data_IF_275668112338
#
_entry.id   IF_275668112338
#
_cell.length_a   1.000
_cell.length_b   1.000
_cell.length_c   1.000
_cell.angle_alpha   90.00
_cell.angle_beta   90.00
_cell.angle_gamma   90.00
#
_symmetry.space_group_name_H-M   'P 1'
#
loop_
_entity.id
_entity.type
_entity.pdbx_description
1 polymer ?
#
# COMPACT_ATOMS: atom_id res chain seq x y z
N UNK A 1 -9.05 3.61 4.81
CA UNK A 1 -8.82 5.32 5.02
C UNK A 1 -9.85 5.88 5.88
N UNK A 2 -9.51 6.43 6.72
CA UNK A 2 -10.45 7.39 7.77
C UNK A 2 -9.74 8.59 7.62
N UNK A 3 -9.74 9.53 6.21
CA UNK A 3 -9.57 10.53 6.54
C UNK A 3 -10.10 11.33 7.25
N UNK A 4 -11.49 11.78 7.38
CA UNK A 4 -12.06 12.91 7.71
C UNK A 4 -11.91 12.75 9.58
N UNK A 5 -12.18 11.66 10.12
CA UNK A 5 -11.52 11.58 11.56
C UNK A 5 -10.60 11.83 12.01
N UNK A 6 -9.33 11.55 11.14
CA UNK A 6 -7.89 11.82 11.34
C UNK A 6 -7.62 13.14 11.61
N UNK A 7 -8.18 13.99 10.35
CA UNK A 7 -8.20 15.54 10.77
C UNK A 7 -8.39 16.05 12.03
N UNK A 8 -10.05 15.90 12.10
CA UNK A 8 -10.39 15.56 13.52
C UNK A 8 -9.46 15.89 14.92
N UNK A 9 -8.93 14.70 14.50
CA UNK A 9 -8.01 13.90 16.31
C UNK A 9 -6.93 15.09 16.01
N UNK A 10 -6.20 15.32 14.67
CA UNK A 10 -4.81 16.00 14.39
C UNK A 10 -5.36 17.52 14.73
N UNK A 11 -6.71 17.76 14.64
CA UNK A 11 -6.62 19.80 15.28
C UNK A 11 -6.98 19.93 16.49
N UNK A 12 -7.59 18.76 16.93
CA UNK A 12 -8.26 18.19 18.36
C UNK A 12 -6.98 18.35 19.31
N UNK A 13 -5.40 17.65 19.18
CA UNK A 13 -4.38 17.45 19.68
C UNK A 13 -3.55 18.57 19.63
N UNK A 14 -3.05 19.42 18.92
CA UNK A 14 -2.51 19.95 18.22
C UNK A 14 -2.79 21.54 18.56
N UNK A 15 -4.31 22.42 18.42
CA UNK A 15 -4.69 23.41 18.80
C UNK A 15 -6.17 23.26 19.60
N UNK A 16 -6.09 22.92 21.05
CA UNK A 16 -7.55 22.95 21.25
C UNK A 16 -8.16 24.40 21.37
N UNK A 17 -9.11 24.90 21.33
CA UNK A 17 -10.14 25.73 21.17
C UNK A 17 -9.40 27.06 20.15
N UNK A 18 -9.12 27.02 18.89
CA UNK A 18 -8.97 27.74 17.61
C UNK A 18 -9.94 26.71 16.82
N UNK A 19 -10.86 27.40 16.19
CA UNK A 19 -11.11 27.36 14.47
C UNK A 19 -10.30 27.41 13.31
N UNK A 20 -9.24 27.48 13.58
CA UNK A 20 -7.84 27.51 12.50
C UNK A 20 -6.33 27.00 12.54
N UNK A 21 -6.45 25.71 12.09
CA UNK A 21 -5.06 25.50 12.94
C UNK A 21 -3.94 25.26 11.96
N UNK A 22 -3.60 26.21 11.51
CA UNK A 22 -2.34 26.43 10.68
C UNK A 22 -1.40 24.99 10.46
N UNK A 23 -0.72 25.17 11.79
CA UNK A 23 0.22 23.70 11.88
C UNK A 23 -0.12 22.09 11.92
N UNK A 24 -1.27 21.74 11.79
CA UNK A 24 -2.41 20.75 11.56
C UNK A 24 -1.87 20.48 9.75
N UNK A 25 -2.70 21.13 9.15
CA UNK A 25 -2.44 21.28 7.89
C UNK A 25 -0.56 21.38 7.38
N UNK A 26 0.19 21.91 7.96
CA UNK A 26 1.77 21.51 7.65
C UNK A 26 2.07 20.27 7.95
N UNK A 27 2.10 19.87 9.58
CA UNK A 27 2.06 18.56 9.82
C UNK A 27 1.74 17.20 8.88
N UNK A 28 0.30 17.49 8.07
CA UNK A 28 -0.02 16.76 7.41
C UNK A 28 0.88 16.35 6.28
N UNK A 29 0.43 17.91 5.62
CA UNK A 29 1.87 17.87 3.91
C UNK A 29 2.81 17.44 4.38
N UNK A 30 3.02 17.65 5.38
CA UNK A 30 4.71 17.54 5.50
C UNK A 30 5.11 15.71 5.54
N UNK A 31 3.81 14.90 6.33
CA UNK A 31 3.76 13.62 6.46
C UNK A 31 3.77 12.97 5.02
N UNK A 32 2.64 13.31 4.19
CA UNK A 32 2.33 13.20 3.04
C UNK A 32 3.59 13.33 1.91
N UNK A 33 4.61 14.27 2.02
CA UNK A 33 5.61 14.25 1.53
C UNK A 33 6.67 13.27 1.99
N UNK A 34 6.59 13.07 3.05
CA UNK A 34 8.02 12.04 3.48
C UNK A 34 7.36 10.66 2.87
N UNK A 35 5.94 10.69 3.32
CA UNK A 35 5.43 9.02 2.72
C UNK A 35 5.60 9.13 1.28
N UNK A 36 5.41 9.68 0.60
CA UNK A 36 5.30 9.74 -1.11
C UNK A 36 6.64 9.63 -1.66
N UNK A 37 7.72 10.53 -0.99
CA UNK A 37 9.76 10.39 -0.95
C UNK A 37 9.80 8.38 -0.55
N UNK A 38 9.52 8.28 0.20
CA UNK A 38 9.53 6.70 0.86
C UNK A 38 9.02 5.61 -0.11
N UNK A 39 7.71 6.01 -0.27
CA UNK A 39 6.99 4.96 -1.32
C UNK A 39 7.80 4.60 -2.82
N UNK A 40 8.63 6.01 -2.91
CA UNK A 40 9.17 6.07 -4.22
C UNK A 40 10.51 4.62 -4.47
N UNK A 41 10.89 5.09 -3.38
CA UNK A 41 12.21 3.90 -3.12
C UNK A 41 11.50 2.45 -2.53
N UNK A 42 10.84 2.84 -1.88
CA UNK A 42 10.09 1.42 -0.98
C UNK A 42 9.34 0.45 -2.04
N UNK A 43 8.53 0.90 -2.36
CA UNK A 43 7.51 0.31 -3.70
C UNK A 43 7.96 -0.51 -4.91
N UNK A 44 9.10 -0.65 -5.52
CA UNK A 44 9.56 -1.16 -6.18
C UNK A 44 10.82 -2.33 -5.28
N UNK A 45 10.78 -2.30 -4.34
CA UNK A 45 11.89 -3.15 -3.50
C UNK A 45 10.73 -3.81 -3.05
N UNK A 46 9.26 -3.63 -2.21
CA UNK A 46 8.54 -4.67 -2.21
C UNK A 46 7.78 -5.26 -3.40
N UNK A 47 8.04 -4.98 -4.15
CA UNK A 47 7.45 -5.53 -5.76
C UNK A 47 8.82 -6.49 -5.71
N UNK A 48 9.80 -6.72 -5.78
CA UNK A 48 10.84 -7.57 -6.28
C UNK A 48 10.59 -8.37 -4.69
N UNK A 49 10.68 -8.32 -3.64
CA UNK A 49 10.49 -8.95 -2.50
C UNK A 49 8.44 -9.78 -2.67
N UNK A 50 7.94 -9.46 -3.39
CA UNK A 50 6.84 -9.76 -3.57
C UNK A 50 6.98 -11.47 -4.62
N UNK A 51 7.49 -10.69 -5.58
CA UNK A 51 8.04 -12.02 -6.76
C UNK A 51 8.80 -13.24 -5.74
N UNK A 52 9.64 -12.78 -5.22
CA UNK A 52 10.19 -14.14 -3.85
C UNK A 52 9.66 -15.10 -2.84
N UNK A 53 9.62 -13.98 -2.16
CA UNK A 53 8.79 -14.53 -0.73
C UNK A 53 7.03 -14.80 -0.81
N UNK A 54 6.69 -15.01 -2.35
CA UNK A 54 5.20 -15.19 -2.47
C UNK A 54 4.21 -14.20 -2.41
N UNK A 55 3.31 -13.55 -3.19
CA UNK A 55 2.08 -12.80 -3.03
C UNK A 55 1.31 -12.67 -1.84
N UNK A 56 1.31 -13.78 -1.37
CA UNK A 56 0.07 -13.85 0.10
C UNK A 56 0.68 -13.33 1.08
N UNK A 57 2.19 -14.01 1.20
CA UNK A 57 3.16 -13.67 2.41
C UNK A 57 2.67 -11.71 2.46
N UNK A 58 3.63 -11.63 1.68
CA UNK A 58 3.86 -10.33 1.12
C UNK A 58 2.70 -9.02 1.47
N UNK A 59 1.30 -9.31 0.65
CA UNK A 59 0.51 -8.83 1.06
C UNK A 59 -0.31 -8.75 2.47
N UNK A 60 -0.51 -9.65 3.28
CA UNK A 60 -0.32 -10.16 4.93
C UNK A 60 0.17 -8.92 5.55
N UNK A 61 1.87 -8.67 5.22
CA UNK A 61 2.22 -7.90 5.98
C UNK A 61 2.12 -6.32 6.00
N UNK A 62 1.78 -5.62 5.08
CA UNK A 62 1.71 -4.12 5.28
C UNK A 62 -0.14 -4.11 5.47
N UNK A 63 -0.58 -5.37 5.36
CA UNK A 63 -1.98 -5.02 6.43
C UNK A 63 -2.07 -5.15 7.90
N UNK A 64 -1.20 -6.39 8.24
CA UNK A 64 -0.87 -5.85 9.54
C UNK A 64 0.02 -5.11 9.99
N UNK A 65 1.10 -4.38 9.83
CA UNK A 65 1.57 -2.55 9.70
C UNK A 65 0.34 -1.66 10.25
N UNK A 66 -0.33 -2.02 9.57
CA UNK A 66 -1.41 -0.67 9.14
C UNK A 66 -2.39 -1.09 10.33
N UNK A 67 -2.29 -1.73 11.02
CA UNK A 67 -3.06 -1.91 12.42
C UNK A 67 -2.70 -1.07 14.16
N UNK A 68 -1.19 -1.22 13.40
CA UNK A 68 -0.62 -0.54 14.73
C UNK A 68 -1.09 0.85 15.26
N UNK A 69 -0.06 1.58 13.95
CA UNK A 69 -1.34 3.34 14.04
C UNK A 69 -2.80 2.90 14.74
N UNK A 70 -3.72 2.53 14.05
CA UNK A 70 -4.97 2.37 14.55
C UNK A 70 -5.18 2.17 16.01
N UNK A 71 -4.76 1.29 15.88
CA UNK A 71 -4.76 0.55 17.65
C UNK A 71 -4.11 1.63 18.56
N UNK A 72 -3.39 2.51 18.19
CA UNK A 72 -2.30 3.24 19.31
C UNK A 72 -3.42 4.56 19.23
N UNK A 73 -4.35 4.92 18.17
CA UNK A 73 -5.24 5.91 18.27
C UNK A 73 -6.90 5.20 18.55
N UNK A 74 -6.87 4.25 19.07
CA UNK A 74 -8.18 3.58 19.47
C UNK A 74 -7.73 3.08 21.05
N UNK A 75 -6.91 3.76 21.44
CA UNK A 75 -6.24 3.45 23.09
C UNK A 75 -6.12 4.57 23.44
N UNK A 76 -5.50 5.99 23.48
CA UNK A 76 -5.88 7.32 24.05
C UNK A 76 -5.18 7.93 22.61
N UNK A 77 -6.37 9.30 23.07
CA UNK A 77 -5.28 10.22 21.69
C UNK A 77 -5.26 11.31 22.62
N UNK A 78 -3.93 11.48 24.13
CA UNK A 78 -3.20 12.32 24.29
C UNK A 78 -2.31 12.70 23.59
N UNK A 79 -1.41 13.62 23.39
CA UNK A 79 -0.68 14.45 22.61
C UNK A 79 0.34 13.61 22.50
N UNK A 80 1.02 12.73 23.99
CA UNK A 80 2.17 11.99 23.37
C UNK A 80 1.88 10.95 22.30
N UNK A 81 0.73 10.49 22.85
CA UNK A 81 0.04 9.45 21.73
C UNK A 81 -0.06 9.49 20.30
N UNK A 82 -0.41 10.83 20.47
CA UNK A 82 -0.47 11.33 18.80
C UNK A 82 0.72 11.58 17.82
N UNK A 83 1.65 11.86 18.90
CA UNK A 83 3.32 11.81 18.36
C UNK A 83 3.89 10.33 18.16
N UNK A 84 3.09 9.73 18.87
CA UNK A 84 3.62 8.22 18.79
C UNK A 84 3.05 8.02 17.44
N UNK A 85 1.70 7.81 17.17
CA UNK A 85 1.16 7.16 16.05
C UNK A 85 1.67 8.36 14.85
N UNK A 86 2.01 9.36 14.71
CA UNK A 86 2.30 10.06 13.35
C UNK A 86 3.43 9.74 13.37
N UNK A 87 4.68 9.67 14.14
CA UNK A 87 5.90 8.90 13.53
C UNK A 87 5.86 7.51 13.10
N UNK A 88 4.65 6.56 13.75
CA UNK A 88 4.80 5.02 13.60
C UNK A 88 3.74 5.13 12.28
N UNK A 89 2.90 5.86 12.14
CA UNK A 89 2.22 5.81 10.50
C UNK A 89 2.93 6.61 9.51
N UNK A 90 3.85 7.47 9.95
CA UNK A 90 4.60 7.84 8.58
C UNK A 90 6.09 6.77 8.27
N UNK A 91 6.20 5.94 9.45
CA UNK A 91 6.89 5.27 9.29
C UNK A 91 6.70 3.98 8.49
N UNK A 92 5.55 3.22 9.09
CA UNK A 92 4.39 2.20 8.08
C UNK A 92 4.24 2.42 6.70
N UNK A 93 3.32 3.78 6.83
CA UNK A 93 3.09 4.04 5.25
C UNK A 93 3.95 4.25 4.34
N UNK A 94 5.28 4.90 4.80
CA UNK A 94 6.57 5.15 3.97
C UNK A 94 6.84 3.35 3.15
N UNK A 95 6.56 2.48 4.11
CA UNK A 95 6.63 1.26 3.36
C UNK A 95 5.08 0.22 2.66
N UNK A 96 4.51 1.01 3.51
CA UNK A 96 3.00 -0.02 3.32
C UNK A 96 2.15 0.85 2.16
N UNK A 97 2.24 2.11 1.84
CA UNK A 97 1.63 2.94 1.29
C UNK A 97 1.38 2.55 -0.12
N UNK A 98 0.03 2.35 -1.12
CA UNK A 98 0.21 2.06 -1.88
C UNK A 98 0.66 0.48 -2.55
N UNK A 99 1.01 0.00 -1.52
CA UNK A 99 1.92 -1.51 -1.68
C UNK A 99 0.61 -2.57 -1.63
N UNK A 100 -0.47 -2.53 -1.13
CA UNK A 100 -1.59 -3.51 -0.85
C UNK A 100 -2.68 -3.12 -2.30
N UNK A 101 -2.48 -2.33 -2.79
CA UNK A 101 -2.95 -2.35 -3.74
C UNK A 101 -2.03 -2.70 -5.56
N UNK A 102 -0.92 -2.60 -5.35
CA UNK A 102 0.26 -3.15 -5.97
C UNK A 102 -0.18 -4.31 -6.12
N UNK A 103 -0.12 -5.33 -4.99
CA UNK A 103 0.26 -6.24 -4.47
C UNK A 103 -0.86 -6.95 -5.14
N UNK A 104 -2.33 -6.38 -4.75
CA UNK A 104 -3.42 -6.93 -5.08
C UNK A 104 -3.76 -6.72 -6.58
N UNK A 105 -3.53 -5.94 -7.38
CA UNK A 105 -3.37 -5.78 -8.59
C UNK A 105 -3.08 -7.25 -9.48
N UNK A 106 -0.94 -7.46 -8.99
CA UNK A 106 -0.32 -8.05 -9.10
C UNK A 106 -0.42 -9.39 -9.43
N UNK A 107 -1.48 -9.61 -8.11
CA UNK A 107 -1.90 -11.10 -7.35
C UNK A 107 -3.06 -11.37 -8.91
N UNK A 108 -4.05 -10.29 -8.77
CA UNK A 108 -5.17 -10.61 -10.07
C UNK A 108 -4.69 -11.18 -11.67
N UNK A 109 -3.49 -10.31 -11.49
CA UNK A 109 -2.62 -10.45 -13.04
C UNK A 109 -2.61 -11.70 -13.53
N UNK A 110 -1.73 -12.27 -12.26
CA UNK A 110 -1.24 -13.52 -12.33
C UNK A 110 -2.18 -14.92 -11.90
N UNK A 111 -3.08 -14.77 -11.72
CA UNK A 111 -4.33 -15.59 -11.78
C UNK A 111 -5.55 -15.38 -12.93
N UNK A 112 -5.68 -14.46 -13.74
CA UNK A 112 -6.37 -14.20 -14.22
C UNK A 112 -5.91 -13.89 -15.71
N UNK A 113 -6.71 -14.79 -16.95
CA UNK A 113 -6.49 -15.06 -17.91
C UNK A 113 -6.19 -13.48 -19.04
N UNK A 114 -5.59 -13.24 -19.94
CA UNK A 114 -5.43 -11.77 -20.30
C UNK A 114 -7.17 -11.39 -20.64
N UNK A 115 -7.61 -12.27 -21.48
CA UNK A 115 -9.17 -11.51 -21.85
C UNK A 115 -10.10 -11.38 -20.80
N UNK A 116 -9.72 -11.39 -19.75
CA UNK A 116 -10.67 -11.60 -18.51
C UNK A 116 -9.73 -10.42 -17.56
N UNK A 117 -9.00 -9.95 -17.48
CA UNK A 117 -7.91 -9.00 -16.54
C UNK A 117 -8.58 -7.97 -16.44
N UNK A 118 -9.06 -7.19 -17.48
CA UNK A 118 -9.55 -5.46 -17.88
C UNK A 118 -10.72 -5.80 -16.86
N UNK A 119 -12.06 -6.84 -16.69
CA UNK A 119 -12.65 -6.97 -15.83
C UNK A 119 -12.50 -7.05 -14.14
N UNK A 120 -11.75 -7.78 -14.05
CA UNK A 120 -11.16 -8.26 -12.83
C UNK A 120 -10.72 -6.87 -12.28
N UNK A 121 -9.30 -6.44 -12.66
CA UNK A 121 -8.81 -5.31 -12.32
C UNK A 121 -9.85 -4.22 -12.14
N UNK A 122 -11.14 -3.92 -12.79
CA UNK A 122 -12.37 -2.94 -12.46
C UNK A 122 -13.25 -2.93 -11.76
N UNK A 123 -13.52 -4.63 -11.37
CA UNK A 123 -14.36 -4.66 -10.15
C UNK A 123 -13.11 -5.02 -8.89
N UNK A 124 -12.12 -4.90 -8.62
CA UNK A 124 -10.98 -4.75 -7.73
C UNK A 124 -11.12 -3.33 -7.38
N UNK A 125 -11.01 -2.43 -8.59
CA UNK A 125 -11.32 -1.07 -7.77
C UNK A 125 -12.46 -0.78 -7.70
N UNK A 126 -13.69 -1.24 -8.18
CA UNK A 126 -14.85 -1.01 -8.06
C UNK A 126 -15.23 -1.12 -6.52
N UNK A 127 -14.88 -2.58 -6.06
CA UNK A 127 -14.86 -2.65 -4.50
C UNK A 127 -13.99 -1.77 -3.71
N UNK A 128 -12.54 -1.39 -4.08
CA UNK A 128 -12.23 -0.67 -3.34
C UNK A 128 -13.21 0.80 -3.35
N UNK A 129 -13.63 1.18 -4.27
CA UNK A 129 -14.46 2.65 -4.06
C UNK A 129 -15.45 2.78 -3.49
N UNK A 130 -16.18 1.37 -3.66
CA UNK A 130 -17.69 1.70 -2.76
C UNK A 130 -17.32 0.82 -0.75
N UNK A 131 -16.24 0.23 -1.47
CA UNK A 131 -15.29 0.09 1.02
C UNK A 131 -14.78 1.69 0.95
N UNK A 132 -14.47 2.47 -0.21
CA UNK A 132 -13.76 4.29 0.74
C UNK A 132 -15.96 4.84 1.04
N UNK A 133 -16.75 4.46 0.20
CA UNK A 133 -17.77 5.28 0.45
C UNK A 133 -18.32 5.01 1.61
N UNK A 134 -18.62 4.09 1.87
CA UNK A 134 -19.55 2.98 2.63
C UNK A 134 -18.76 3.47 4.23
N UNK A 135 -17.05 3.15 3.79
CA UNK A 135 -16.23 4.08 5.20
C UNK A 135 -16.55 5.21 5.79
N UNK A 136 -16.16 5.82 4.55
CA UNK A 136 -16.83 7.45 4.82
C UNK A 136 -18.20 7.77 5.38
N UNK A 137 -18.20 7.02 4.89
CA UNK A 137 -20.46 7.16 5.33
C UNK A 137 -20.85 6.44 6.89
N UNK A 138 -20.57 5.28 7.10
CA UNK A 138 -20.30 4.91 8.73
C UNK A 138 -19.61 5.89 9.23
N UNK A 139 -18.26 6.48 9.18
CA UNK A 139 -17.37 7.10 9.91
C UNK A 139 -17.84 8.26 10.47
N UNK A 140 -19.14 8.93 9.83
CA UNK A 140 -20.28 10.10 10.11
C UNK A 140 -20.49 9.69 10.84
N UNK A 141 -21.62 8.77 11.13
CA UNK A 141 -22.11 8.35 12.28
C UNK A 141 -21.68 7.62 13.49
N UNK A 142 -20.42 7.76 13.93
CA UNK A 142 -19.63 7.13 14.46
C UNK A 142 -19.21 8.13 15.69
N UNK A 143 -19.03 7.80 16.70
CA UNK A 143 -17.85 9.14 17.36
C UNK A 143 -16.66 8.87 17.09
N UNK A 144 -15.72 9.72 17.41
CA UNK A 144 -14.29 9.63 16.95
C UNK A 144 -13.69 8.69 17.69
N UNK A 145 -14.31 8.36 19.10
CA UNK A 145 -14.20 7.27 19.42
C UNK A 145 -13.83 5.90 19.23
N UNK A 146 -15.14 5.43 18.77
CA UNK A 146 -15.74 3.66 18.22
C UNK A 146 -15.17 4.06 17.14
N UNK A 147 -15.45 4.91 16.27
CA UNK A 147 -14.57 5.12 14.76
C UNK A 147 -13.06 4.40 14.71
N UNK A 148 -12.22 4.79 15.47
CA UNK A 148 -10.85 4.08 15.43
C UNK A 148 -11.26 2.74 15.96
N UNK A 149 -11.66 2.24 17.11
CA UNK A 149 -11.94 1.00 17.88
C UNK A 149 -12.71 0.07 16.26
N UNK A 150 -13.73 0.11 15.79
CA UNK A 150 -14.37 -0.27 14.69
C UNK A 150 -13.10 -0.69 13.48
N UNK A 151 -12.47 0.93 13.25
CA UNK A 151 -11.59 0.16 12.18
C UNK A 151 -10.47 -0.46 12.45
N UNK A 152 -10.08 -0.66 13.64
CA UNK A 152 -9.11 -1.32 14.20
C UNK A 152 -9.91 -3.12 14.21
N UNK A 153 -11.02 -3.43 14.40
CA UNK A 153 -11.51 -4.65 14.95
C UNK A 153 -11.69 -5.05 13.09
N UNK A 154 -11.91 -3.91 11.98
CA UNK A 154 -12.66 -4.31 11.06
C UNK A 154 -10.96 -4.74 10.21
N UNK A 155 -9.85 -4.18 10.28
CA UNK A 155 -8.86 -4.36 10.30
C UNK A 155 -8.47 -5.87 10.11
N UNK A 156 -8.02 -6.18 11.63
CA UNK A 156 -7.71 -7.51 12.58
C UNK A 156 -8.60 -8.01 11.73
N UNK A 157 -10.03 -7.99 11.53
CA UNK A 157 -10.44 -9.03 10.87
C UNK A 157 -10.76 -9.14 9.70
N UNK A 158 -10.57 -8.36 9.18
CA UNK A 158 -9.64 -7.94 7.13
C UNK A 158 -9.00 -9.05 7.08
N UNK A 159 -8.04 -8.91 7.91
CA UNK A 159 -6.41 -9.16 7.80
C UNK A 159 -5.99 -10.75 8.04
N UNK A 160 -7.27 -11.56 8.90
CA UNK A 160 -7.54 -12.63 9.48
C UNK A 160 -8.40 -13.24 8.30
N UNK A 161 -9.13 -12.78 8.09
CA UNK A 161 -9.86 -13.72 6.97
C UNK A 161 -9.28 -13.49 5.59
N UNK A 162 -8.32 -12.42 5.32
CA UNK A 162 -7.67 -12.70 4.05
C UNK A 162 -6.49 -13.95 4.44
N UNK A 163 -5.67 -14.11 5.39
CA UNK A 163 -5.13 -15.26 5.78
C UNK A 163 -5.61 -16.74 5.55
N UNK A 164 -6.89 -16.32 6.26
CA UNK A 164 -7.55 -17.92 6.42
C UNK A 164 -8.25 -18.52 4.90
N UNK A 165 -8.35 -17.24 3.79
CA UNK A 165 -9.09 -17.86 2.73
C UNK A 165 -8.18 -17.24 1.34
N UNK A 166 -7.40 -16.69 1.38
CA UNK A 166 -6.46 -16.81 0.58
C UNK A 166 -5.71 -17.85 0.36
N UNK A 167 -5.26 -18.92 -0.46
CA UNK A 167 -4.64 -19.96 -0.76
C UNK A 167 -2.99 -18.90 -0.63
N UNK A 168 -2.71 -20.02 -0.32
CA UNK A 168 -0.68 -19.70 -0.59
C UNK A 168 -0.85 -20.13 -1.63
N UNK A 169 -0.21 -19.82 -2.62
CA UNK A 169 0.22 -19.88 -4.42
C UNK A 169 1.82 -20.78 -3.66
N UNK A 170 2.25 -20.54 -2.67
CA UNK A 170 3.53 -20.98 -2.09
C UNK A 170 4.16 -22.50 -3.28
N UNK A 171 4.10 -22.89 -4.49
CA UNK A 171 5.02 -23.54 -4.30
C UNK A 171 4.86 -25.59 -4.46
N UNK A 172 3.43 -25.64 -4.82
CA UNK A 172 3.46 -27.05 -5.35
C UNK A 172 3.12 -27.70 -6.25
N UNK A 173 3.48 -26.60 -7.36
CA UNK A 173 2.95 -27.46 -9.08
C UNK A 173 4.48 -26.98 -9.83
N UNK A 174 5.75 -26.47 -9.50
CA UNK A 174 7.28 -25.99 -10.62
C UNK A 174 7.99 -26.93 -10.07
N UNK A 175 7.96 -28.15 -8.85
CA UNK A 175 9.17 -29.07 -8.76
C UNK A 175 8.72 -30.31 -9.25
N UNK A 176 7.41 -30.77 -10.05
CA UNK A 176 7.01 -31.71 -11.02
C UNK A 176 6.69 -30.99 -12.20
N UNK A 177 7.65 -30.43 -13.22
CA UNK A 177 7.94 -30.67 -14.62
C UNK A 177 8.93 -30.17 -15.01
N UNK A 178 9.95 -30.47 -15.35
CA UNK A 178 11.04 -29.56 -16.30
C UNK A 178 10.35 -29.95 -17.88
N UNK A 179 9.59 -28.44 -17.96
CA UNK A 179 9.31 -28.39 -19.57
C UNK A 179 10.18 -27.79 -20.89
N UNK A 180 11.79 -28.47 -20.11
CA UNK A 180 12.85 -28.58 -21.08
C UNK A 180 13.58 -29.90 -21.44
N UNK A 181 12.66 -30.72 -21.94
CA UNK A 181 13.63 -31.99 -22.28
C UNK A 181 12.94 -31.87 -23.53
N UNK A 182 13.07 -31.19 -24.14
CA UNK A 182 13.24 -31.58 -26.09
C UNK A 182 13.87 -30.94 -26.81
N UNK A 183 15.49 -31.79 -26.85
CA UNK A 183 15.98 -30.95 -27.46
C UNK A 183 17.87 -30.90 -26.57
N UNK A 184 18.16 -31.35 -26.77
CA UNK A 184 19.95 -31.29 -26.55
C UNK A 184 20.42 -32.64 -25.64
N UNK A 185 20.33 -33.98 -25.87
CA UNK A 185 21.05 -34.93 -25.78
C UNK A 185 22.38 -34.20 -26.71
N UNK A 186 23.50 -34.84 -25.69
CA UNK A 186 25.19 -34.70 -26.45
C UNK A 186 25.94 -33.61 -25.52
N UNK A 187 25.77 -32.75 -24.77
CA UNK A 187 26.90 -32.48 -24.34
C UNK A 187 26.86 -32.32 -22.66
N UNK A 188 26.36 -32.99 -21.99
CA UNK A 188 26.80 -32.69 -20.53
C UNK A 188 27.61 -33.52 -19.99
N UNK A 189 28.39 -34.90 -20.84
CA UNK A 189 28.79 -36.28 -19.72
C UNK A 189 30.42 -35.61 -19.60
N UNK A 190 30.68 -34.17 -20.01
CA UNK A 190 32.31 -33.79 -19.78
C UNK A 190 32.63 -32.45 -18.84
N UNK A 191 31.60 -32.17 -18.00
CA UNK A 191 31.67 -31.35 -17.03
C UNK A 191 31.61 -31.86 -15.55
N UNK A 192 31.45 -33.20 -15.24
CA UNK A 192 31.40 -33.58 -13.63
C UNK A 192 32.37 -33.97 -12.76
N UNK A 193 33.27 -32.85 -13.00
CA UNK A 193 34.28 -32.99 -12.27
C UNK A 193 34.96 -31.86 -12.09
N UNK A 194 34.06 -31.32 -10.54
CA UNK A 194 34.66 -30.45 -10.03
C UNK A 194 33.42 -30.22 -9.12
N UNK A 195 33.25 -30.79 -8.11
CA UNK A 195 32.31 -30.52 -6.84
C UNK A 195 33.24 -29.60 -5.25
N UNK A 196 33.18 -28.39 -5.14
CA UNK A 196 33.31 -27.88 -4.01
C UNK A 196 31.99 -26.94 -3.42
N UNK A 197 32.17 -26.49 -1.98
CA UNK A 197 30.59 -26.86 -1.61
C UNK A 197 29.76 -25.36 -1.61
N UNK A 198 28.60 -25.13 -1.34
CA UNK A 198 27.10 -24.98 -0.92
C UNK A 198 28.03 -22.98 -0.81
N UNK A 199 28.27 -22.53 -1.71
CA UNK A 199 27.78 -20.89 -1.29
C UNK A 199 26.55 -20.14 -0.93
N UNK A 200 26.03 -19.77 0.53
CA UNK A 200 25.25 -19.16 1.05
C UNK A 200 25.23 -17.42 0.45
N UNK A 201 26.08 -17.24 -0.37
CA UNK A 201 26.47 -15.70 -0.58
C UNK A 201 25.95 -15.25 -1.96
N UNK A 202 24.85 -15.91 -2.71
CA UNK A 202 23.55 -15.65 -3.95
C UNK A 202 22.81 -14.84 -3.15
N UNK A 203 22.19 -15.10 -1.95
CA UNK A 203 20.65 -14.94 -1.42
C UNK A 203 20.97 -13.37 -1.36
N UNK A 204 21.59 -12.30 -1.30
CA UNK A 204 21.69 -11.03 -1.42
C UNK A 204 22.15 -9.82 -2.62
N UNK A 205 22.32 -10.97 -3.43
CA UNK A 205 22.90 -9.87 -5.36
C UNK A 205 21.51 -9.60 -6.07
N UNK A 206 20.66 -9.91 -5.88
CA UNK A 206 19.17 -9.59 -6.81
C UNK A 206 18.42 -8.23 -5.81
N UNK A 207 18.95 -7.33 -6.02
CA UNK A 207 18.13 -5.83 -5.79
C UNK A 207 18.16 -5.46 -7.03
N UNK A 208 17.28 -5.06 -7.62
CA UNK A 208 17.24 -4.24 -8.87
C UNK A 208 17.66 -2.94 -8.48
N UNK A 209 18.93 -2.61 -9.36
CA UNK A 209 19.40 -1.75 -9.41
C UNK A 209 18.54 -0.17 -9.66
N UNK A 210 18.17 0.53 -9.14
CA UNK A 210 17.23 1.91 -9.53
C UNK A 210 18.11 2.74 -10.87
N UNK A 211 19.09 2.34 -11.60
CA UNK A 211 19.38 2.40 -12.79
C UNK A 211 18.83 1.19 -13.92
N UNK A 212 18.78 -0.08 -13.80
CA UNK A 212 17.90 -1.14 -13.98
C UNK A 212 16.93 -0.46 -14.54
N UNK A 213 15.99 -0.19 -13.52
CA UNK A 213 14.68 0.34 -13.77
C UNK A 213 14.42 1.66 -14.83
N UNK A 214 15.64 2.31 -14.34
CA UNK A 214 15.63 3.95 -15.09
C UNK A 214 15.99 3.31 -16.76
N UNK A 215 16.74 2.46 -16.91
CA UNK A 215 17.06 1.89 -18.49
C UNK A 215 16.01 1.10 -19.06
N UNK A 216 14.90 0.36 -17.92
CA UNK A 216 13.90 0.04 -19.02
C UNK A 216 12.73 0.67 -18.89
N UNK A 217 12.43 2.14 -18.16
CA UNK A 217 12.02 3.24 -18.09
C UNK A 217 11.87 3.61 -19.33
N UNK A 218 13.67 4.21 -20.03
CA UNK A 218 13.92 4.68 -20.97
C UNK A 218 14.31 3.98 -22.40
N UNK A 219 13.31 2.36 -22.14
CA UNK A 219 13.99 1.45 -23.21
C UNK A 219 12.23 1.25 -24.07
N UNK A 220 10.99 2.03 -23.35
CA UNK A 220 10.12 1.79 -24.13
C UNK A 220 9.45 2.91 -24.03
N UNK A 221 9.14 3.77 -25.48
CA UNK A 221 8.01 4.94 -25.63
C UNK A 221 6.67 4.56 -25.00
N UNK A 222 5.44 3.47 -25.33
CA UNK A 222 4.50 3.25 -24.83
C UNK A 222 4.62 3.17 -22.94
N UNK A 223 5.79 2.35 -22.69
CA UNK A 223 6.00 2.29 -21.07
C UNK A 223 6.24 3.74 -20.64
N UNK A 224 6.78 4.53 -21.45
CA UNK A 224 7.17 5.81 -20.91
C UNK A 224 5.54 6.97 -20.63
N UNK A 225 5.44 7.06 -22.13
CA UNK A 225 4.07 7.64 -22.03
C UNK A 225 3.22 7.22 -20.52
N UNK A 226 2.61 5.91 -20.80
CA UNK A 226 2.22 5.09 -19.59
C UNK A 226 2.12 5.60 -18.00
N UNK A 227 3.91 5.79 -17.92
CA UNK A 227 4.26 6.29 -16.75
C UNK A 227 3.56 7.77 -16.69
N UNK A 228 4.21 8.63 -17.71
CA UNK A 228 3.82 9.93 -17.50
C UNK A 228 2.37 10.13 -17.37
N UNK A 229 1.25 9.54 -18.18
CA UNK A 229 -0.27 9.69 -17.99
C UNK A 229 -0.33 9.12 -16.23
N UNK A 230 -0.07 8.03 -15.76
CA UNK A 230 -0.01 7.56 -14.34
C UNK A 230 0.33 8.63 -13.22
N UNK A 231 2.08 9.45 -13.77
CA UNK A 231 1.94 10.73 -12.38
C UNK A 231 1.21 11.61 -13.10
N UNK A 232 0.62 11.90 -13.93
CA UNK A 232 -0.07 13.28 -13.69
C UNK A 232 -1.77 12.42 -13.15
N UNK A 233 -2.14 11.45 -13.50
CA UNK A 233 -3.49 10.88 -12.73
C UNK A 233 -3.49 10.85 -11.31
N UNK A 234 -1.93 10.42 -10.79
CA UNK A 234 -1.69 10.35 -9.30
C UNK A 234 -1.49 11.58 -8.74
N UNK A 235 -1.12 13.00 -9.55
CA UNK A 235 -0.80 14.17 -9.21
C UNK A 235 -2.06 14.88 -8.66
N UNK A 236 -3.44 14.53 -9.70
CA UNK A 236 -4.63 14.91 -9.57
C UNK A 236 -5.49 14.26 -8.34
N UNK A 237 -5.43 13.19 -7.96
CA UNK A 237 -5.96 12.03 -7.20
C UNK A 237 -5.49 13.52 -5.90
N UNK A 238 -3.90 12.82 -5.45
CA UNK A 238 -3.50 13.18 -4.82
C UNK A 238 -3.85 15.13 -4.13
N UNK A 239 -3.83 15.96 -5.37
CA UNK A 239 -4.33 17.14 -5.23
C UNK A 239 -5.79 17.35 -5.13
N UNK A 240 -7.16 16.43 -5.42
CA UNK A 240 -7.88 16.66 -5.40
C UNK A 240 -8.72 16.36 -3.69
N UNK A 241 -7.66 15.02 -3.55
CA UNK A 241 -8.03 14.55 -2.17
C UNK A 241 -7.45 15.84 -0.60
N UNK A 242 -6.21 16.24 -1.18
CA UNK A 242 -5.99 17.31 -0.28
C UNK A 242 -6.53 18.55 -0.21
N UNK A 243 -7.16 19.25 -1.05
CA UNK A 243 -8.48 20.36 -1.73
C UNK A 243 -9.45 19.97 -0.56
N UNK A 244 -10.26 18.49 -0.70
CA UNK A 244 -11.50 18.27 -0.35
C UNK A 244 -11.12 18.59 1.29
N UNK A 245 -9.99 17.61 1.90
CA UNK A 245 -9.49 17.85 3.11
C UNK A 245 -9.45 18.99 3.95
N UNK A 246 -9.09 20.40 3.17
CA UNK A 246 -8.61 21.44 3.53
C UNK A 246 -9.97 22.32 2.99
N UNK A 247 -10.55 22.72 2.34
CA UNK A 247 -11.96 23.00 1.74
C UNK A 247 -13.46 22.44 2.82
N UNK A 248 -13.60 21.47 2.45
CA UNK A 248 -14.91 20.75 2.72
C UNK A 248 -15.13 21.30 4.57
N UNK A 249 -14.19 20.97 5.43
CA UNK A 249 -14.67 21.57 6.67
C UNK A 249 -15.01 23.05 6.85
N UNK A 250 -14.11 24.27 6.35
CA UNK A 250 -14.13 25.36 5.91
C UNK A 250 -15.46 26.09 5.56
N UNK A 251 -16.28 24.98 4.70
CA UNK A 251 -17.83 25.62 3.99
C UNK A 251 -18.85 24.75 4.55
N UNK A 252 -18.38 23.58 5.25
CA UNK A 252 -19.79 23.31 6.11
C UNK A 252 -19.72 23.82 7.90
N UNK A 253 -18.64 24.18 7.94
CA UNK A 253 -18.82 25.03 9.34
C UNK A 253 -19.25 26.53 9.04
N UNK A 254 -19.15 26.93 7.64
CA UNK A 254 -19.74 28.32 7.46
C UNK A 254 -21.32 28.47 7.37
N UNK A 255 -21.90 26.96 6.84
CA UNK A 255 -23.31 26.66 6.56
C UNK A 255 -24.31 26.42 7.87
N UNK A 256 -23.33 25.73 8.86
CA UNK A 256 -23.96 25.76 10.15
C UNK A 256 -23.94 26.59 10.94
N UNK A 257 -23.05 27.48 11.27
CA UNK A 257 -23.85 28.76 11.91
C UNK A 257 -24.26 30.10 10.90
N UNK A 258 -25.16 29.75 10.39
CA UNK A 258 -25.82 30.58 9.87
C UNK A 258 -27.37 30.07 10.22
N UNK A 259 -27.47 29.39 10.83
CA UNK A 259 -28.93 28.48 11.20
C UNK A 259 -28.97 28.59 12.08
#
# INVERSE_FOLDING_TARGET
MVAPTITDVTMFAVCPHQPECSIAIYLTGFQQAVIGLGTLFMMPLVGNLSDRYGRKALLTLPMSLSIIPLAILAYSRSRNFFYAYYVLKTLTSMVCEGSVQCLALAYVADNVPVRRRAAAFGILSGIGSAAFVCGTFIARFLSTASTFQVATAVAIAGTVYMRIFLPDVAVEESLKTPILCRGKEKIVADFANEISPIKSEQIFKSRPSLRDMLTMLQSSKIFTQAAVVAFFLSLSDAGFQASVTVYLPGVLFADFNSI
#
